data_IF_650688262236
#
_entry.id   IF_650688262236
#
_cell.length_a   1.000
_cell.length_b   1.000
_cell.length_c   1.000
_cell.angle_alpha   90.00
_cell.angle_beta   90.00
_cell.angle_gamma   90.00
#
_symmetry.space_group_name_H-M   'P 1'
#
loop_
_entity.id
_entity.type
_entity.pdbx_description
1 polymer ?
#
# COMPACT_ATOMS: atom_id res chain seq x y z
N UNK A 1 -0.94 13.76 -14.41
CA UNK A 1 -1.25 12.36 -14.29
C UNK A 1 0.25 11.90 -14.57
N UNK A 2 1.00 10.95 -13.70
CA UNK A 2 2.22 10.87 -14.54
C UNK A 2 2.03 9.69 -15.62
N UNK A 3 3.17 10.09 -16.51
CA UNK A 3 3.31 8.92 -17.81
C UNK A 3 3.30 7.89 -18.10
N UNK A 4 3.26 7.19 -16.90
CA UNK A 4 3.53 5.81 -16.67
C UNK A 4 1.96 5.29 -16.57
N UNK A 5 0.82 5.83 -15.74
CA UNK A 5 -0.39 5.80 -15.73
C UNK A 5 -0.84 6.14 -17.08
N UNK A 6 -0.77 7.12 -17.25
CA UNK A 6 -1.84 7.50 -18.83
C UNK A 6 -1.06 6.41 -19.63
N UNK A 7 0.19 5.57 -20.22
CA UNK A 7 0.25 4.89 -21.02
C UNK A 7 -0.70 3.53 -20.66
N UNK A 8 -0.72 3.15 -19.12
CA UNK A 8 -1.44 1.83 -19.02
C UNK A 8 -2.94 2.03 -19.47
N UNK A 9 -3.57 3.49 -18.70
CA UNK A 9 -5.08 3.66 -18.66
C UNK A 9 -5.60 4.15 -19.91
N UNK A 10 -4.60 4.32 -20.96
CA UNK A 10 -4.64 5.11 -21.99
C UNK A 10 -5.39 6.75 -21.63
N UNK A 11 -5.50 7.30 -20.32
CA UNK A 11 -5.93 8.50 -20.13
C UNK A 11 -5.13 9.79 -20.33
N UNK A 12 -5.48 10.91 -20.21
CA UNK A 12 -4.87 11.88 -20.30
C UNK A 12 -5.48 12.99 -19.84
N UNK A 13 -4.70 14.01 -19.05
CA UNK A 13 -5.55 15.21 -18.44
C UNK A 13 -5.17 16.27 -19.67
N UNK A 14 -5.47 17.46 -20.17
CA UNK A 14 -4.78 18.82 -21.23
C UNK A 14 -5.64 19.55 -21.04
N UNK A 15 -5.52 21.26 -20.24
CA UNK A 15 -6.19 22.16 -20.50
C UNK A 15 -7.30 21.91 -19.38
N UNK A 16 -7.74 21.17 -18.27
CA UNK A 16 -8.16 20.46 -17.04
C UNK A 16 -9.41 19.68 -18.15
N UNK A 17 -9.62 19.34 -19.50
CA UNK A 17 -10.44 18.34 -20.13
C UNK A 17 -9.76 16.57 -19.60
N UNK A 18 -10.05 15.69 -19.39
CA UNK A 18 -10.29 14.27 -19.70
C UNK A 18 -10.18 13.82 -21.02
N UNK A 19 -9.27 13.27 -21.34
CA UNK A 19 -9.25 12.17 -22.36
C UNK A 19 -8.87 10.96 -22.48
N UNK A 20 -9.53 9.97 -23.02
CA UNK A 20 -9.32 8.48 -23.24
C UNK A 20 -8.66 8.31 -24.72
N UNK A 21 -7.55 8.03 -24.85
CA UNK A 21 -7.02 7.44 -26.06
C UNK A 21 -7.15 8.42 -26.83
N UNK A 22 -6.56 9.76 -26.99
CA UNK A 22 -6.80 10.77 -27.44
C UNK A 22 -8.08 11.45 -27.18
N UNK A 23 -9.23 10.92 -26.56
CA UNK A 23 -10.83 11.90 -27.27
C UNK A 23 -11.54 12.30 -25.55
N UNK A 24 -11.72 13.10 -25.81
CA UNK A 24 -12.46 13.90 -24.76
C UNK A 24 -13.77 13.01 -24.09
N UNK A 25 -13.39 12.97 -22.75
CA UNK A 25 -14.67 12.04 -22.24
C UNK A 25 -15.44 13.09 -21.16
N UNK A 26 -16.36 12.95 -20.92
CA UNK A 26 -17.05 13.85 -19.91
C UNK A 26 -16.70 13.15 -18.72
N UNK A 27 -16.18 14.31 -17.42
CA UNK A 27 -15.22 13.67 -16.33
C UNK A 27 -16.25 14.75 -15.54
N UNK A 28 -16.33 14.28 -14.30
CA UNK A 28 -16.95 14.83 -13.11
C UNK A 28 -15.50 15.67 -12.19
N UNK A 29 -15.74 16.00 -11.26
CA UNK A 29 -15.40 16.46 -10.35
C UNK A 29 -14.45 15.40 -8.68
N UNK A 30 -13.73 15.12 -8.39
CA UNK A 30 -13.82 14.79 -6.96
C UNK A 30 -14.55 14.34 -6.33
N UNK A 31 -15.18 15.50 -5.62
CA UNK A 31 -16.13 15.71 -4.66
C UNK A 31 -16.90 14.99 -5.33
N UNK A 32 -17.87 15.24 -6.40
CA UNK A 32 -19.41 15.05 -6.75
C UNK A 32 -18.81 13.56 -7.05
N UNK A 33 -17.99 12.97 -7.92
CA UNK A 33 -18.12 11.83 -7.98
C UNK A 33 -18.11 10.93 -7.11
N UNK A 34 -17.39 11.50 -5.79
CA UNK A 34 -17.31 10.06 -4.25
C UNK A 34 -18.30 10.83 -3.62
N UNK A 35 -19.21 11.50 -4.24
CA UNK A 35 -20.63 12.02 -3.51
C UNK A 35 -22.04 11.21 -4.27
N UNK A 36 -21.37 10.68 -5.30
CA UNK A 36 -22.73 9.90 -6.19
C UNK A 36 -22.06 8.39 -5.96
N UNK A 37 -20.50 8.09 -5.53
CA UNK A 37 -20.31 6.78 -4.83
C UNK A 37 -20.90 6.65 -3.99
N UNK A 38 -20.65 7.67 -2.26
CA UNK A 38 -21.06 7.35 -1.23
C UNK A 38 -22.78 6.88 -1.63
N UNK A 39 -23.61 7.77 -2.28
CA UNK A 39 -24.79 7.54 -2.46
C UNK A 39 -25.74 5.94 -3.09
N UNK A 40 -24.06 6.09 -3.96
CA UNK A 40 -24.78 4.69 -4.41
C UNK A 40 -24.67 3.45 -3.03
N UNK A 41 -23.30 3.59 -2.45
CA UNK A 41 -23.19 2.74 -1.31
C UNK A 41 -24.43 2.63 0.12
N UNK A 42 -24.99 3.97 0.09
CA UNK A 42 -26.21 4.03 1.31
C UNK A 42 -27.32 2.80 0.88
N UNK A 43 -27.15 2.76 -0.24
CA UNK A 43 -28.61 2.04 -0.68
C UNK A 43 -28.24 0.42 0.10
N UNK A 44 -27.20 -0.17 -0.12
CA UNK A 44 -26.41 -1.18 0.29
C UNK A 44 -25.86 -1.24 1.81
N UNK A 45 -26.75 -2.36 2.40
CA UNK A 45 -26.75 -2.31 3.98
C UNK A 45 -25.34 -3.14 3.99
N UNK A 46 -24.49 -3.07 5.16
CA UNK A 46 -23.37 -3.13 5.89
C UNK A 46 -22.17 -3.68 4.64
N UNK A 47 -21.79 -2.79 4.21
CA UNK A 47 -20.60 -2.44 2.88
C UNK A 47 -19.19 -3.09 3.48
N UNK A 48 -18.89 -3.85 2.75
CA UNK A 48 -16.96 -4.74 2.64
C UNK A 48 -16.83 -4.34 1.30
N UNK A 49 -15.64 -3.57 1.21
CA UNK A 49 -15.60 -3.32 -0.19
C UNK A 49 -14.25 -4.56 -0.75
N UNK A 50 -14.50 -5.00 -2.28
CA UNK A 50 -13.21 -5.85 -2.72
C UNK A 50 -12.45 -5.37 -3.49
N UNK A 51 -11.23 -5.38 -3.03
CA UNK A 51 -10.24 -4.89 -4.28
C UNK A 51 -9.18 -6.10 -4.22
N UNK A 52 -8.70 -6.13 -5.28
CA UNK A 52 -7.46 -7.09 -5.20
C UNK A 52 -6.04 -5.90 -5.30
N UNK A 53 -5.12 -6.21 -4.09
CA UNK A 53 -4.33 -5.26 -4.04
C UNK A 53 -4.61 -4.55 -2.86
N UNK A 54 -5.96 -4.21 -2.93
CA UNK A 54 -7.07 -3.15 -1.73
C UNK A 54 -5.64 -2.76 -1.08
N UNK A 55 -5.00 -3.49 -0.07
CA UNK A 55 -3.93 -2.60 0.91
C UNK A 55 -2.88 -2.07 0.11
N UNK A 56 -2.49 -2.39 -0.41
CA UNK A 56 -1.78 -1.53 -1.13
C UNK A 56 -1.55 -0.55 -2.23
N UNK A 57 -2.91 -0.94 -2.52
CA UNK A 57 -3.76 0.50 -3.72
C UNK A 57 -4.77 1.10 -3.59
N UNK A 58 -5.68 0.48 -3.90
CA UNK A 58 -7.01 1.13 -3.92
C UNK A 58 -7.75 1.88 -3.07
N UNK A 59 -7.21 1.05 -2.00
CA UNK A 59 -8.04 1.06 -0.28
C UNK A 59 -7.33 2.52 0.01
N UNK A 60 -5.77 2.77 0.04
CA UNK A 60 -5.17 4.31 0.35
C UNK A 60 -5.41 4.98 -0.09
N UNK A 61 -6.17 5.02 -1.98
CA UNK A 61 -6.11 6.07 -3.01
C UNK A 61 -7.87 6.64 -2.69
N UNK A 62 -8.05 5.71 -2.27
CA UNK A 62 -9.83 6.25 -2.26
C UNK A 62 -9.97 6.54 -0.96
N UNK A 63 -9.51 6.42 0.27
CA UNK A 63 -9.46 6.38 1.60
C UNK A 63 -8.43 8.34 1.53
N UNK A 64 -7.88 8.91 0.93
CA UNK A 64 -6.79 9.88 0.72
C UNK A 64 -7.90 10.70 -0.31
N UNK A 65 -8.47 10.29 -1.38
CA UNK A 65 -9.61 10.66 -1.74
C UNK A 65 -10.74 11.54 -0.77
N UNK A 66 -11.56 10.29 -0.27
CA UNK A 66 -12.05 10.84 0.96
C UNK A 66 -11.92 12.13 1.32
N UNK A 67 -10.63 11.90 2.32
CA UNK A 67 -10.13 13.15 3.13
C UNK A 67 -10.10 14.18 2.66
N UNK A 68 -9.43 14.21 1.02
CA UNK A 68 -9.05 15.69 0.81
C UNK A 68 -10.76 16.49 0.24
N UNK A 69 -11.73 15.49 0.48
CA UNK A 69 -12.98 16.16 0.25
C UNK A 69 -14.25 16.21 1.59
N UNK A 70 -12.97 15.86 3.02
CA UNK A 70 -13.73 15.50 3.88
C UNK A 70 -14.86 14.78 4.22
N UNK A 71 -15.36 13.62 3.82
CA UNK A 71 -15.85 12.73 3.41
C UNK A 71 -15.99 11.32 4.34
N UNK A 72 -14.51 11.02 5.03
CA UNK A 72 -14.16 9.67 5.49
C UNK A 72 -15.41 9.34 6.93
N UNK A 73 -16.17 10.88 7.39
CA UNK A 73 -16.69 10.09 8.67
C UNK A 73 -18.17 9.18 7.65
N UNK A 74 -18.88 10.05 6.81
CA UNK A 74 -19.65 9.45 5.67
C UNK A 74 -19.48 7.88 5.39
N UNK A 75 -17.99 8.12 4.62
CA UNK A 75 -17.99 6.56 4.15
C UNK A 75 -17.82 5.52 5.06
N UNK A 76 -17.10 6.02 6.62
CA UNK A 76 -16.85 5.07 7.80
C UNK A 76 -18.32 4.65 8.27
N UNK A 77 -19.38 5.26 8.24
CA UNK A 77 -20.72 5.06 8.31
C UNK A 77 -21.32 4.16 7.96
N UNK A 78 -20.64 3.94 6.30
CA UNK A 78 -21.71 3.44 5.20
C UNK A 78 -20.84 1.93 4.60
N UNK A 79 -19.61 2.20 5.20
CA UNK A 79 -19.05 0.84 5.11
C UNK A 79 -18.14 -0.06 6.24
N UNK A 80 -17.71 -1.04 6.35
CA UNK A 80 -17.29 -1.73 6.93
C UNK A 80 -15.51 -1.47 6.73
N UNK A 81 -15.36 -1.46 5.99
CA UNK A 81 -13.86 -1.55 5.46
C UNK A 81 -13.44 -2.28 4.06
N UNK A 82 -12.59 -3.17 4.22
CA UNK A 82 -12.31 -3.94 2.44
C UNK A 82 -11.65 -5.25 2.83
N UNK A 83 -11.83 -5.85 1.90
CA UNK A 83 -11.54 -7.28 1.34
C UNK A 83 -10.55 -7.22 0.56
N UNK A 84 -9.00 -7.73 0.67
CA UNK A 84 -7.96 -7.98 -0.32
C UNK A 84 -7.88 -9.30 -1.01
N UNK A 85 -8.54 -9.32 -2.27
CA UNK A 85 -8.92 -10.37 -2.59
C UNK A 85 -7.35 -11.27 -3.51
N UNK A 86 -6.20 -10.25 -3.36
CA UNK A 86 -4.76 -10.37 -3.52
C UNK A 86 -4.12 -12.10 -2.75
N UNK A 87 -4.38 -11.43 -1.34
CA UNK A 87 -3.78 -12.67 0.00
C UNK A 87 -5.04 -13.64 -0.10
N UNK A 88 -6.04 -13.58 -0.24
CA UNK A 88 -7.27 -14.36 -0.57
C UNK A 88 -6.59 -15.49 -1.22
N UNK A 89 -6.13 -15.06 -2.79
CA UNK A 89 -5.71 -16.32 -3.59
C UNK A 89 -4.36 -16.77 -3.42
N UNK A 90 -3.61 -16.05 -2.49
CA UNK A 90 -2.62 -16.88 -2.47
C UNK A 90 -2.62 -17.71 -1.59
N UNK A 91 -3.91 -17.84 -0.16
CA UNK A 91 -4.51 -19.07 0.26
C UNK A 91 -4.56 -20.01 -0.14
N UNK A 92 -5.51 -19.67 -1.05
CA UNK A 92 -6.13 -20.52 -2.08
C UNK A 92 -4.95 -21.57 -2.99
N UNK A 93 -4.57 -20.86 -3.36
CA UNK A 93 -3.59 -21.49 -4.30
C UNK A 93 -2.25 -20.97 -4.17
N UNK A 94 -1.34 -21.36 -2.97
CA UNK A 94 0.20 -21.28 -2.49
C UNK A 94 1.24 -21.43 -3.72
N UNK A 95 0.70 -22.35 -4.49
CA UNK A 95 1.94 -23.27 -5.51
C UNK A 95 1.97 -22.04 -7.22
N UNK A 96 0.94 -21.29 -7.02
CA UNK A 96 0.62 -20.10 -8.41
C UNK A 96 2.12 -19.16 -8.45
N UNK A 97 2.36 -19.20 -9.63
CA UNK A 97 3.81 -18.21 -9.91
C UNK A 97 3.46 -17.15 -10.02
N UNK A 98 2.20 -16.83 -10.16
CA UNK A 98 1.76 -15.26 -10.58
C UNK A 98 0.14 -15.05 -9.47
N UNK A 99 0.00 -14.15 -9.40
CA UNK A 99 -1.12 -13.85 -8.69
C UNK A 99 -2.16 -12.53 -9.22
N UNK A 100 -1.51 -11.69 -10.21
CA UNK A 100 -1.87 -10.55 -11.25
C UNK A 100 -3.59 -11.23 -11.31
N UNK A 101 -4.26 -10.37 -11.52
CA UNK A 101 -6.11 -10.30 -11.65
C UNK A 101 -5.79 -10.78 -13.20
N UNK A 102 -4.94 -10.69 -14.39
CA UNK A 102 -5.35 -11.08 -15.66
C UNK A 102 -5.09 -12.19 -15.69
N UNK A 103 -3.45 -12.62 -14.51
CA UNK A 103 -3.35 -14.38 -14.45
C UNK A 103 -3.98 -15.45 -13.94
N UNK A 104 -4.85 -15.03 -12.79
CA UNK A 104 -5.94 -15.42 -12.28
C UNK A 104 -7.63 -15.45 -13.20
N UNK A 105 -7.75 -14.63 -13.95
CA UNK A 105 -8.41 -14.50 -15.20
C UNK A 105 -8.49 -15.71 -16.21
N UNK A 106 -6.96 -15.70 -16.85
CA UNK A 106 -6.90 -16.34 -17.66
C UNK A 106 -6.76 -18.20 -17.37
N UNK A 107 -6.45 -18.25 -16.02
CA UNK A 107 -5.60 -19.65 -15.72
C UNK A 107 -6.99 -20.11 -14.96
N UNK A 108 -8.16 -18.93 -14.35
CA UNK A 108 -8.98 -19.85 -13.76
C UNK A 108 -10.48 -19.84 -14.19
N UNK A 109 -10.57 -18.28 -15.02
CA UNK A 109 -12.22 -18.40 -15.74
C UNK A 109 -11.75 -18.59 -17.66
N UNK A 110 -10.68 -18.78 -17.94
CA UNK A 110 -9.66 -19.23 -19.24
C UNK A 110 -10.23 -17.42 -19.71
N UNK A 111 -10.49 -16.87 -19.41
CA UNK A 111 -10.67 -15.63 -19.91
C UNK A 111 -9.46 -14.62 -20.06
N UNK A 112 -9.73 -13.62 -20.98
CA UNK A 112 -9.20 -12.64 -21.12
C UNK A 112 -9.94 -11.28 -21.58
N UNK A 113 -9.16 -9.86 -21.12
CA UNK A 113 -9.91 -8.65 -21.22
C UNK A 113 -9.02 -7.49 -20.99
N UNK A 114 -10.07 -6.54 -20.78
CA UNK A 114 -9.26 -5.10 -21.13
C UNK A 114 -8.81 -4.80 -19.90
N UNK A 115 -7.99 -5.40 -19.08
CA UNK A 115 -6.73 -4.92 -17.96
C UNK A 115 -6.63 -3.63 -18.16
N UNK A 116 -6.63 -2.60 -17.51
CA UNK A 116 -6.78 -1.18 -16.79
C UNK A 116 -7.80 -0.40 -17.62
N UNK A 117 -9.04 -1.26 -17.96
CA UNK A 117 -10.61 -0.68 -17.77
C UNK A 117 -10.97 -0.89 -16.32
N UNK A 118 -11.05 0.34 -14.97
CA UNK A 118 -11.71 0.11 -13.78
C UNK A 118 -12.98 -0.55 -14.12
N UNK A 119 -13.81 -0.56 -14.92
CA UNK A 119 -15.33 -1.47 -15.52
C UNK A 119 -14.88 -2.39 -15.86
N UNK A 120 -13.86 -3.19 -16.54
CA UNK A 120 -13.54 -4.76 -16.78
C UNK A 120 -12.61 -5.22 -15.40
N UNK A 121 -12.12 -4.40 -15.23
CA UNK A 121 -11.27 -5.21 -13.81
C UNK A 121 -11.97 -5.32 -12.98
N UNK A 122 -12.94 -4.77 -12.49
CA UNK A 122 -14.03 -4.96 -11.36
C UNK A 122 -15.24 -6.00 -11.64
N UNK A 123 -15.73 -6.01 -12.78
CA UNK A 123 -16.28 -7.52 -13.47
C UNK A 123 -15.60 -8.64 -13.53
N UNK A 124 -14.54 -8.35 -14.00
CA UNK A 124 -13.35 -9.83 -13.84
C UNK A 124 -13.55 -10.18 -12.53
N UNK A 125 -13.10 -9.40 -11.44
CA UNK A 125 -13.20 -9.16 -9.79
C UNK A 125 -14.16 -9.94 -9.43
N UNK A 126 -15.36 -9.49 -9.88
CA UNK A 126 -16.83 -9.74 -9.50
C UNK A 126 -16.52 -11.57 -9.69
N UNK A 127 -16.30 -11.87 -10.81
CA UNK A 127 -16.34 -13.60 -11.54
C UNK A 127 -15.37 -13.94 -10.32
N UNK A 128 -14.07 -13.49 -10.42
CA UNK A 128 -12.92 -14.35 -9.98
C UNK A 128 -13.55 -15.05 -8.10
N UNK A 129 -13.74 -13.44 -7.26
CA UNK A 129 -13.99 -13.66 -6.18
C UNK A 129 -15.51 -14.38 -6.05
N UNK A 130 -16.63 -14.49 -6.30
CA UNK A 130 -17.87 -15.19 -6.35
C UNK A 130 -17.95 -16.51 -7.23
N UNK A 131 -17.08 -17.18 -7.65
CA UNK A 131 -16.64 -18.65 -8.23
C UNK A 131 -15.40 -19.01 -7.37
N UNK A 132 -14.08 -18.25 -7.06
CA UNK A 132 -13.25 -19.21 -6.25
C UNK A 132 -12.68 -18.96 -5.00
N UNK A 133 -13.53 -17.48 -4.13
CA UNK A 133 -13.25 -17.44 -2.98
C UNK A 133 -14.47 -17.40 -1.87
N UNK A 134 -14.35 -17.91 -0.62
CA UNK A 134 -15.83 -17.99 0.14
C UNK A 134 -15.76 -16.93 0.91
N UNK A 135 -16.76 -16.42 1.71
CA UNK A 135 -17.02 -15.41 2.38
C UNK A 135 -16.12 -15.53 3.63
N UNK A 136 -15.74 -16.75 4.15
CA UNK A 136 -14.99 -16.95 5.44
C UNK A 136 -13.58 -16.62 5.02
N UNK A 137 -12.88 -17.04 4.17
CA UNK A 137 -11.66 -16.43 2.88
C UNK A 137 -11.64 -14.56 2.97
N UNK A 138 -12.68 -13.77 2.80
CA UNK A 138 -12.68 -12.46 2.45
C UNK A 138 -12.42 -12.06 3.74
N UNK A 139 -13.32 -12.74 4.36
CA UNK A 139 -13.52 -11.84 5.84
C UNK A 139 -11.97 -11.65 6.53
N UNK A 140 -10.93 -13.27 6.02
CA UNK A 140 -10.21 -13.27 7.21
C UNK A 140 -8.81 -12.73 6.55
N UNK A 141 -9.02 -11.91 5.01
CA UNK A 141 -8.35 -11.11 4.64
C UNK A 141 -8.98 -9.65 4.33
N UNK A 142 -9.96 -9.75 5.83
CA UNK A 142 -10.44 -8.42 5.36
C UNK A 142 -9.87 -7.35 6.30
N UNK A 143 -9.24 -6.30 6.48
CA UNK A 143 -9.53 -5.07 7.19
C UNK A 143 -10.36 -3.55 7.59
N UNK A 144 -10.51 -3.30 9.09
CA UNK A 144 -11.44 -2.17 8.80
C UNK A 144 -10.99 -0.78 8.45
N UNK A 145 -11.99 0.38 8.52
CA UNK A 145 -11.47 1.58 7.94
C UNK A 145 -10.36 2.20 9.27
N UNK A 146 -10.62 2.03 10.64
CA UNK A 146 -9.92 2.22 11.56
C UNK A 146 -8.31 1.52 11.47
N UNK A 147 -8.17 0.55 10.85
CA UNK A 147 -6.92 -0.25 10.52
C UNK A 147 -6.44 0.76 9.61
N UNK A 148 -7.31 1.11 8.84
CA UNK A 148 -6.46 1.64 7.12
C UNK A 148 -6.14 2.93 7.25
N UNK A 149 -7.12 3.79 8.45
CA UNK A 149 -6.55 5.20 8.94
C UNK A 149 -5.06 5.08 9.79
N UNK A 150 -5.29 4.17 10.93
CA UNK A 150 -3.84 3.77 11.61
C UNK A 150 -2.23 3.95 10.46
N UNK A 151 -2.79 2.92 8.79
CA UNK A 151 -2.04 2.56 8.62
C UNK A 151 -1.57 3.52 7.67
N UNK A 152 -2.24 4.61 7.00
CA UNK A 152 -1.98 5.54 6.36
C UNK A 152 -1.26 6.52 7.73
N UNK A 153 -1.58 7.01 8.20
CA UNK A 153 -0.59 7.44 9.56
C UNK A 153 0.83 7.08 9.45
N UNK A 154 1.15 6.02 9.14
CA UNK A 154 2.31 4.95 9.76
C UNK A 154 3.35 5.30 8.30
N UNK A 155 2.18 4.89 7.04
CA UNK A 155 3.17 5.24 5.90
C UNK A 155 3.27 6.81 5.85
N UNK A 156 2.86 7.26 5.72
CA UNK A 156 3.19 9.07 6.25
C UNK A 156 4.76 9.06 7.07
N UNK A 157 4.28 8.56 8.21
CA UNK A 157 5.42 8.45 9.43
C UNK A 157 6.68 7.89 8.62
N UNK A 158 6.46 6.80 8.64
CA UNK A 158 7.61 5.87 7.46
C UNK A 158 8.26 6.68 6.60
N UNK A 159 7.66 7.28 5.92
CA UNK A 159 8.24 8.35 4.63
C UNK A 159 9.13 9.45 4.90
N UNK A 160 8.24 10.18 6.33
CA UNK A 160 9.17 11.30 6.76
C UNK A 160 10.54 10.69 7.73
N UNK A 161 10.45 9.78 8.08
CA UNK A 161 11.53 9.10 8.78
C UNK A 161 12.58 8.63 8.00
N UNK A 162 12.00 7.75 6.78
CA UNK A 162 13.13 7.97 5.90
C UNK A 162 13.98 8.77 4.52
N UNK A 163 13.12 10.05 5.05
CA UNK A 163 13.84 11.44 4.41
C UNK A 163 15.30 11.62 5.35
N UNK A 164 14.94 11.26 6.61
CA UNK A 164 15.89 11.33 7.15
C UNK A 164 17.27 10.57 7.23
N UNK A 165 17.10 9.26 6.77
CA UNK A 165 18.23 8.52 6.27
C UNK A 165 18.60 8.45 5.03
N UNK A 166 18.27 9.37 4.42
CA UNK A 166 19.17 9.60 2.50
C UNK A 166 20.71 9.84 2.95
N UNK A 167 21.12 10.25 4.09
CA UNK A 167 22.69 10.34 3.88
C UNK A 167 23.04 9.06 4.57
N UNK A 168 23.00 8.01 4.93
CA UNK A 168 23.03 6.17 5.03
C UNK A 168 23.19 5.98 3.78
N UNK A 169 22.00 6.32 2.76
CA UNK A 169 21.98 5.28 1.70
C UNK A 169 22.68 6.06 0.49
N UNK A 170 23.15 7.61 0.68
CA UNK A 170 23.89 8.45 -0.40
C UNK A 170 25.41 7.44 -0.33
N UNK A 171 25.90 7.88 0.95
CA UNK A 171 27.12 7.61 1.64
C UNK A 171 27.44 5.93 1.78
N UNK A 172 26.08 5.00 1.24
CA UNK A 172 26.30 3.46 0.99
C UNK A 172 26.67 3.02 2.54
N UNK A 173 26.11 3.75 3.45
CA UNK A 173 26.41 2.93 4.42
C UNK A 173 25.31 2.14 4.84
N UNK A 174 23.77 2.73 4.50
CA UNK A 174 22.93 1.43 4.50
C UNK A 174 22.19 0.92 3.41
N UNK A 175 21.37 -0.31 2.81
CA UNK A 175 20.89 0.04 1.50
C UNK A 175 19.48 0.27 1.28
N UNK A 176 18.83 0.91 0.37
CA UNK A 176 17.39 1.17 0.39
C UNK A 176 16.67 0.49 1.10
N UNK A 177 16.62 -0.57 1.28
CA UNK A 177 16.03 -2.29 1.90
C UNK A 177 16.21 -1.83 3.36
N UNK A 178 17.36 -1.68 3.38
CA UNK A 178 18.10 -1.23 5.10
C UNK A 178 17.49 -0.65 6.03
N UNK A 179 17.29 0.66 5.11
CA UNK A 179 16.49 2.10 5.44
C UNK A 179 15.04 1.84 5.54
N UNK A 180 14.36 1.00 4.52
CA UNK A 180 13.16 0.68 4.82
C UNK A 180 12.61 0.51 5.65
N UNK A 181 13.60 -0.56 5.92
CA UNK A 181 13.11 -1.55 7.76
C UNK A 181 13.21 -0.51 8.89
N UNK A 182 14.58 0.40 8.94
CA UNK A 182 14.41 1.42 10.06
C UNK A 182 13.40 2.38 10.29
N UNK A 183 13.31 2.94 8.68
CA UNK A 183 12.00 3.52 8.89
C UNK A 183 10.87 2.98 9.52
N UNK A 184 10.81 1.65 8.81
CA UNK A 184 9.28 0.77 9.18
C UNK A 184 9.26 0.94 10.36
N UNK A 185 10.19 0.69 11.11
CA UNK A 185 10.51 0.60 12.45
C UNK A 185 10.31 2.22 13.68
N UNK A 186 10.03 3.14 12.78
CA UNK A 186 10.50 4.20 13.62
C UNK A 186 11.78 5.13 14.02
N UNK A 187 12.31 4.33 13.31
CA UNK A 187 14.03 4.81 14.16
C UNK A 187 14.44 6.09 12.29
N UNK A 188 14.48 7.22 13.21
CA UNK A 188 15.15 8.40 12.48
C UNK A 188 16.59 8.54 12.39
N UNK A 189 17.61 9.14 11.63
CA UNK A 189 18.78 9.36 11.62
C UNK A 189 19.16 9.80 13.01
N UNK A 190 18.43 10.72 13.97
CA UNK A 190 18.56 11.50 15.11
C UNK A 190 18.84 10.24 16.29
N UNK A 191 17.32 9.58 16.33
CA UNK A 191 17.13 8.08 16.79
C UNK A 191 18.59 7.45 16.70
N UNK A 192 19.19 6.96 15.21
CA UNK A 192 20.41 6.19 15.55
C UNK A 192 21.81 6.97 15.89
N UNK A 193 21.71 8.05 15.52
CA UNK A 193 22.71 8.87 16.84
C UNK A 193 22.79 8.85 17.99
N UNK A 194 21.60 9.30 18.85
CA UNK A 194 21.52 9.19 19.96
C UNK A 194 21.47 7.47 20.78
N UNK A 195 21.20 6.39 19.89
CA UNK A 195 21.15 5.01 20.09
C UNK A 195 23.03 5.11 20.13
N UNK A 196 23.71 5.65 19.01
CA UNK A 196 24.78 5.53 19.10
C UNK A 196 25.97 6.36 20.34
N UNK A 197 25.76 7.55 20.50
CA UNK A 197 26.38 8.87 21.77
C UNK A 197 25.60 7.95 23.23
N UNK A 198 25.18 7.05 23.34
CA UNK A 198 24.77 6.22 24.30
C UNK A 198 25.82 5.35 24.81
N UNK A 199 25.60 4.51 23.89
CA UNK A 199 26.14 3.04 23.46
C UNK A 199 27.05 2.66 22.75
N UNK A 200 27.85 3.34 21.76
CA UNK A 200 28.45 3.54 20.65
C UNK A 200 27.88 2.37 20.09
N UNK A 201 29.33 1.34 19.46
CA UNK A 201 28.44 -0.03 18.32
C UNK A 201 27.40 -0.60 19.12
N UNK A 202 27.53 -0.79 20.13
CA UNK A 202 26.41 -1.86 20.75
C UNK A 202 25.35 -1.46 21.29
N UNK A 203 25.16 0.02 21.71
CA UNK A 203 24.10 0.85 21.83
C UNK A 203 22.83 0.74 20.38
N UNK A 204 23.60 1.02 19.05
CA UNK A 204 23.21 0.83 17.89
C UNK A 204 22.75 0.01 17.45
N UNK A 205 23.87 -1.27 17.49
CA UNK A 205 23.80 -2.65 17.32
C UNK A 205 22.37 -3.56 18.14
N UNK A 206 21.87 -3.12 19.11
CA UNK A 206 20.82 -3.33 20.11
C UNK A 206 19.51 -2.73 19.53
N UNK A 207 19.26 -1.99 19.43
CA UNK A 207 18.92 -1.08 18.68
C UNK A 207 18.01 -1.67 17.45
N UNK A 208 18.95 -1.47 16.71
CA UNK A 208 18.89 -2.76 14.79
C UNK A 208 18.52 -4.05 15.05
N UNK A 209 18.49 -4.83 16.13
CA UNK A 209 18.68 -6.25 16.48
C UNK A 209 17.81 -6.73 17.63
N UNK A 210 17.06 -5.47 18.11
CA UNK A 210 15.98 -6.10 18.68
C UNK A 210 15.02 -7.21 18.21
N UNK A 211 14.19 -7.47 19.06
CA UNK A 211 13.20 -8.42 18.47
C UNK A 211 11.71 -7.92 19.16
N UNK A 212 10.80 -7.87 17.75
CA UNK A 212 9.81 -7.90 18.36
C UNK A 212 8.81 -8.96 17.58
N UNK A 213 8.00 -9.36 18.25
CA UNK A 213 7.29 -10.83 17.47
C UNK A 213 8.17 -12.07 17.00
N UNK A 214 9.34 -12.06 17.37
CA UNK A 214 10.24 -13.60 17.10
C UNK A 214 11.28 -12.65 16.09
N UNK A 215 11.10 -11.45 15.25
CA UNK A 215 11.86 -11.25 14.25
C UNK A 215 12.48 -9.94 14.91
N UNK A 216 13.77 -10.02 13.93
CA UNK A 216 14.62 -8.64 14.15
C UNK A 216 14.10 -7.65 13.92
N UNK A 217 14.24 -6.25 14.80
CA UNK A 217 13.30 -4.66 14.32
C UNK A 217 14.21 -4.68 12.81
N UNK A 218 15.37 -4.87 12.33
CA UNK A 218 16.08 -4.25 11.02
C UNK A 218 16.76 -5.35 10.34
N UNK A 219 17.40 -6.30 11.32
CA UNK A 219 18.56 -6.75 10.72
C UNK A 219 19.16 -8.06 11.66
N UNK A 220 19.33 -8.97 11.54
CA UNK A 220 20.41 -10.59 12.56
C UNK A 220 21.44 -9.92 11.98
N UNK A 221 22.04 -9.54 11.37
CA UNK A 221 23.31 -9.94 10.73
C UNK A 221 24.36 -8.15 11.31
N UNK A 222 24.87 -8.67 12.66
CA UNK A 222 25.32 -7.57 13.58
C UNK A 222 26.55 -7.35 12.62
N UNK A 223 27.36 -7.95 11.70
CA UNK A 223 28.71 -7.52 11.10
C UNK A 223 28.11 -6.32 10.30
N UNK A 224 27.14 -6.39 9.72
CA UNK A 224 26.95 -5.61 8.08
C UNK A 224 26.28 -4.22 8.99
N UNK A 225 25.47 -4.29 10.62
CA UNK A 225 25.63 -2.92 11.12
C UNK A 225 26.69 -2.17 11.64
N UNK A 226 27.71 -3.07 12.44
CA UNK A 226 28.97 -2.69 12.86
C UNK A 226 29.86 -2.21 11.86
N UNK A 227 30.03 -2.61 10.36
CA UNK A 227 30.63 -2.34 9.56
C UNK A 227 30.58 -1.01 8.56
N UNK A 228 29.03 -1.19 8.52
CA UNK A 228 28.47 0.03 7.88
C UNK A 228 27.64 1.16 8.15
N UNK A 229 26.61 0.58 9.07
CA UNK A 229 26.14 1.94 9.56
C UNK A 229 27.06 2.81 10.82
N UNK A 230 27.60 1.68 11.69
CA UNK A 230 28.13 2.51 13.08
C UNK A 230 29.23 3.41 12.65
N UNK A 231 29.97 3.03 11.64
CA UNK A 231 31.57 3.55 10.99
C UNK A 231 30.72 5.04 9.91
N UNK A 232 29.15 5.23 9.97
CA UNK A 232 29.07 6.18 9.92
C UNK A 232 28.99 7.20 10.78
N UNK A 233 28.75 6.78 11.62
CA UNK A 233 28.98 7.99 13.69
C UNK A 233 30.43 7.64 14.28
N UNK A 234 31.19 7.36 13.21
CA UNK A 234 32.85 7.37 13.89
C UNK A 234 34.08 8.36 13.40
N UNK A 235 33.23 9.07 12.23
CA UNK A 235 33.90 10.05 11.79
C UNK A 235 32.94 11.60 12.28
N UNK A 236 32.08 11.74 12.90
CA UNK A 236 31.42 12.83 13.39
C UNK A 236 31.92 13.27 14.77
#
# INVERSE_FOLDING_TARGET
MTPAASEVSKLSVKHRVLYYDGRPVTATSLDDGLSKFLNWLKAKKHVLLLAHNAKSFDAKHLFKALASCGKIDEFCQIALGFSDTLPAFRELYPDRKSFSQQNLATDLLSATYNAHSALDDVQVLQKLSTSFISDAVLLRHSFSNSWLQQYIVFLSQKSKTLKTLQPLIHLKKASKSMADKISASGLSLDHLQLAYSRGGVDGLTNVLTEKFQGKPRVSTNKRVIKTTICSYFQNE
#
